data_IF_196048314094
#
_entry.id   IF_196048314094
#
_cell.length_a   1.000
_cell.length_b   1.000
_cell.length_c   1.000
_cell.angle_alpha   90.00
_cell.angle_beta   90.00
_cell.angle_gamma   90.00
#
_symmetry.space_group_name_H-M   'P 1'
#
loop_
_entity.id
_entity.type
_entity.pdbx_description
1 polymer ?
#
# COMPACT_ATOMS: atom_id res chain seq x y z
N UNK A 1 -14.30 10.78 -17.88
CA UNK A 1 -13.68 10.97 -17.04
C UNK A 1 -13.33 9.94 -16.18
N UNK A 2 -11.67 9.60 -16.21
CA UNK A 2 -10.96 8.71 -15.41
C UNK A 2 -10.89 8.81 -14.10
N UNK A 3 -11.25 8.67 -12.72
CA UNK A 3 -11.01 8.79 -11.62
C UNK A 3 -9.51 7.94 -11.10
N UNK A 4 -8.94 8.34 -10.45
CA UNK A 4 -7.67 7.78 -9.97
C UNK A 4 -7.88 7.10 -9.26
N UNK A 5 -7.60 5.90 -9.42
CA UNK A 5 -7.55 5.12 -8.25
C UNK A 5 -7.18 5.13 -6.27
N UNK A 6 -8.04 4.84 -5.68
CA UNK A 6 -7.68 5.00 -4.07
C UNK A 6 -7.65 3.78 -3.68
N UNK A 7 -6.68 3.50 -2.86
CA UNK A 7 -6.07 1.99 -2.25
C UNK A 7 -5.97 2.41 -0.60
N UNK A 8 -6.59 1.57 0.23
CA UNK A 8 -6.22 1.11 1.07
C UNK A 8 -5.71 0.41 1.61
N UNK A 9 -4.57 -0.08 2.07
CA UNK A 9 -3.20 -0.89 2.39
C UNK A 9 -3.05 -0.65 3.88
N UNK A 10 -4.13 -1.62 4.52
CA UNK A 10 -4.12 -2.05 6.22
C UNK A 10 -2.62 -3.24 6.32
N UNK A 11 -1.96 -2.69 6.83
CA UNK A 11 -0.77 -4.29 7.35
C UNK A 11 -0.77 -4.55 8.70
N UNK A 12 -0.78 -5.12 9.24
CA UNK A 12 0.16 -6.10 10.35
C UNK A 12 1.29 -5.20 10.60
N UNK A 13 1.71 -4.47 11.77
CA UNK A 13 2.79 -3.89 11.98
C UNK A 13 3.35 -5.08 12.71
N UNK A 14 3.22 -5.74 13.02
CA UNK A 14 3.91 -6.73 13.99
C UNK A 14 4.74 -8.36 13.18
N UNK A 15 6.34 -8.09 13.39
CA UNK A 15 7.04 -8.88 12.47
C UNK A 15 7.77 -8.56 11.55
N UNK A 16 8.91 -8.56 11.28
CA UNK A 16 9.62 -7.90 9.93
C UNK A 16 9.30 -8.63 8.44
N UNK A 17 8.54 -9.42 8.55
CA UNK A 17 8.37 -10.51 7.24
C UNK A 17 7.14 -9.47 6.50
N UNK A 18 5.92 -8.90 7.73
CA UNK A 18 5.27 -8.38 7.05
C UNK A 18 5.01 -6.61 7.25
N UNK A 19 6.54 -5.95 7.43
CA UNK A 19 6.97 -4.62 7.68
C UNK A 19 7.64 -5.00 6.24
N UNK A 20 8.64 -5.96 6.29
CA UNK A 20 9.07 -5.51 4.81
C UNK A 20 8.45 -5.95 3.48
N UNK A 21 7.40 -6.65 3.53
CA UNK A 21 6.03 -6.56 2.36
C UNK A 21 5.55 -5.54 2.11
N UNK A 22 5.30 -5.00 3.05
CA UNK A 22 4.62 -3.50 3.09
C UNK A 22 5.38 -2.36 2.64
N UNK A 23 6.81 -2.30 2.58
CA UNK A 23 7.76 -1.89 1.95
C UNK A 23 7.72 -2.07 0.62
N UNK A 24 7.96 -2.92 0.30
CA UNK A 24 7.77 -3.91 -1.21
C UNK A 24 6.52 -3.39 -1.74
N UNK A 25 5.22 -3.42 -1.41
CA UNK A 25 4.10 -3.54 -1.99
C UNK A 25 3.63 -2.08 -2.36
N UNK A 26 3.88 -1.37 -1.13
CA UNK A 26 3.36 0.21 -1.03
C UNK A 26 4.06 1.19 -2.52
N UNK A 27 5.19 0.77 -2.63
CA UNK A 27 5.31 1.59 -4.38
C UNK A 27 4.61 1.26 -5.11
N UNK A 28 4.41 0.01 -5.49
CA UNK A 28 3.66 -0.71 -6.66
C UNK A 28 2.35 0.02 -6.54
N UNK A 29 1.26 -0.10 -5.29
CA UNK A 29 0.12 0.31 -5.17
C UNK A 29 0.37 2.15 -5.74
N UNK A 30 1.62 2.49 -5.40
CA UNK A 30 1.55 4.32 -5.84
C UNK A 30 1.28 4.42 -7.10
N UNK A 31 1.78 3.52 -8.00
CA UNK A 31 2.43 3.84 -9.64
C UNK A 31 0.34 3.23 -10.36
N UNK A 32 -0.43 2.91 -9.37
CA UNK A 32 -2.02 2.95 -9.41
C UNK A 32 -2.64 3.90 -9.11
N UNK A 33 -2.20 4.07 -8.35
CA UNK A 33 -3.67 5.10 -7.51
C UNK A 33 -2.53 5.67 -6.40
N UNK A 34 -3.55 6.98 -5.73
CA UNK A 34 -3.42 7.25 -4.22
C UNK A 34 -3.30 6.48 -3.07
N UNK A 35 -2.27 6.03 -2.25
CA UNK A 35 -2.63 4.53 -1.58
C UNK A 35 -2.58 5.48 0.01
N UNK A 36 -3.35 4.98 0.95
CA UNK A 36 -3.58 4.95 2.29
C UNK A 36 -3.20 3.76 3.04
N UNK A 37 -2.33 4.16 4.21
CA UNK A 37 -2.00 2.86 4.90
C UNK A 37 -2.25 2.95 6.20
N UNK A 38 -2.58 1.59 6.85
CA UNK A 38 -3.33 1.31 8.19
C UNK A 38 -2.72 0.44 8.51
#
# INVERSE_FOLDING_TARGET
>A
MNQPLKILYAFQGTGNGHVARARDLIPRFAAHGTVDVL
#
